data_IF_412051061885
#
_entry.id   IF_412051061885
#
_cell.length_a   1.000
_cell.length_b   1.000
_cell.length_c   1.000
_cell.angle_alpha   90.00
_cell.angle_beta   90.00
_cell.angle_gamma   90.00
#
_symmetry.space_group_name_H-M   'P 1'
#
loop_
_entity.id
_entity.type
_entity.pdbx_description
1 polymer ?
#
# COMPACT_ATOMS: atom_id res chain seq x y z
N UNK A 1 -0.63 10.68 39.67
CA UNK A 1 -0.75 11.10 39.01
C UNK A 1 -1.53 9.96 37.78
N UNK A 2 -2.93 11.37 37.11
CA UNK A 2 -3.19 10.74 36.25
C UNK A 2 -3.18 9.96 35.80
N UNK A 3 -3.31 8.55 35.14
CA UNK A 3 -3.02 7.30 34.82
C UNK A 3 -3.43 7.90 33.10
N UNK A 4 -2.19 7.48 31.96
CA UNK A 4 -2.60 7.74 30.79
C UNK A 4 -3.22 6.60 30.43
N UNK A 5 -4.36 6.78 30.56
CA UNK A 5 -5.39 5.81 30.54
C UNK A 5 -6.72 5.86 29.73
N UNK A 6 -6.83 5.69 28.53
CA UNK A 6 -7.46 4.17 28.20
C UNK A 6 -7.39 4.30 26.63
N UNK A 7 -6.32 3.98 25.70
CA UNK A 7 -6.06 3.54 24.42
C UNK A 7 -5.41 1.95 24.70
N UNK A 8 -6.58 1.07 24.00
CA UNK A 8 -5.89 -0.34 24.02
C UNK A 8 -4.83 -0.46 23.12
N UNK A 9 -3.75 -1.24 23.23
CA UNK A 9 -2.46 -1.55 22.62
C UNK A 9 -2.60 -1.56 21.28
N UNK A 10 -3.22 -2.96 20.70
CA UNK A 10 -3.47 -2.61 19.23
C UNK A 10 -3.88 -1.55 18.26
N UNK A 11 -4.33 -0.56 19.18
CA UNK A 11 -5.08 0.38 18.43
C UNK A 11 -4.16 1.70 18.37
N UNK A 12 -3.37 1.54 19.72
CA UNK A 12 -1.86 2.64 19.42
C UNK A 12 -0.96 1.93 18.60
N UNK A 13 -1.05 0.38 18.23
CA UNK A 13 0.28 0.16 17.40
C UNK A 13 -0.46 0.66 16.21
N UNK A 14 -1.89 -0.03 15.80
CA UNK A 14 -2.49 0.09 15.08
C UNK A 14 -2.01 1.44 14.11
N UNK A 15 -2.34 2.93 14.64
CA UNK A 15 -2.13 4.12 14.26
C UNK A 15 -1.09 4.50 14.33
N UNK A 16 0.22 4.02 15.05
CA UNK A 16 1.40 4.10 15.08
C UNK A 16 2.72 3.12 13.84
N UNK A 17 1.87 2.34 13.40
CA UNK A 17 2.79 0.98 12.68
C UNK A 17 2.79 2.05 11.31
N UNK A 18 4.50 1.39 10.42
CA UNK A 18 4.21 2.03 9.22
C UNK A 18 3.95 0.40 8.18
N UNK A 19 3.08 1.12 7.44
CA UNK A 19 2.60 -0.45 6.74
C UNK A 19 3.45 -0.56 5.56
N UNK A 20 3.17 -1.88 5.13
CA UNK A 20 4.15 -1.67 3.63
C UNK A 20 5.72 -1.58 3.72
N UNK A 21 6.32 -1.63 4.94
CA UNK A 21 7.30 -2.23 5.06
C UNK A 21 8.03 -3.70 4.77
N UNK A 22 9.23 -4.06 4.22
CA UNK A 22 9.42 -5.45 3.80
C UNK A 22 9.66 -6.59 4.82
N UNK A 23 8.88 -7.25 4.89
CA UNK A 23 9.36 -8.37 5.98
C UNK A 23 10.77 -9.31 6.48
N UNK A 24 11.15 -8.87 7.49
CA UNK A 24 12.98 -9.30 7.23
C UNK A 24 12.74 -11.07 7.30
N UNK A 25 11.75 -11.71 7.76
CA UNK A 25 11.82 -13.07 7.21
C UNK A 25 11.75 -13.33 5.82
N UNK A 26 11.31 -12.89 5.44
CA UNK A 26 10.96 -13.34 4.03
C UNK A 26 10.91 -12.24 2.87
N UNK A 27 12.51 -11.64 2.90
CA UNK A 27 13.24 -11.11 2.28
C UNK A 27 13.00 -11.18 0.88
N UNK A 28 13.38 -12.37 0.63
CA UNK A 28 13.43 -12.97 -0.89
C UNK A 28 11.98 -13.54 -1.77
N UNK A 29 10.91 -13.24 -1.03
CA UNK A 29 9.89 -14.05 -1.41
C UNK A 29 9.28 -12.37 -1.78
N UNK A 30 8.26 -13.05 -3.03
CA UNK A 30 7.11 -11.80 -3.61
C UNK A 30 6.46 -11.72 -2.77
N UNK A 31 5.84 -10.51 -2.34
CA UNK A 31 4.36 -9.66 -2.17
C UNK A 31 5.05 -9.80 -0.31
N UNK A 32 6.10 -9.67 0.18
CA UNK A 32 6.34 -9.68 1.29
C UNK A 32 6.72 -8.28 2.15
N UNK A 33 5.81 -7.19 1.81
CA UNK A 33 4.98 -6.35 2.33
C UNK A 33 4.21 -6.55 3.45
N UNK A 34 4.40 -5.61 4.58
CA UNK A 34 3.38 -5.72 5.67
C UNK A 34 2.41 -5.27 5.52
N UNK A 35 1.24 -5.80 4.91
CA UNK A 35 0.36 -4.89 4.35
C UNK A 35 -0.81 -5.29 5.81
N UNK A 36 -1.01 -6.24 6.30
CA UNK A 36 -1.62 -7.12 7.67
C UNK A 36 -1.74 -6.90 8.91
N UNK A 37 -2.68 -6.40 9.88
CA UNK A 37 -2.14 -6.06 10.95
C UNK A 37 -3.17 -7.13 12.08
N UNK A 38 -2.16 -8.25 12.65
CA UNK A 38 -2.73 -9.00 13.28
C UNK A 38 -3.00 -8.01 15.06
N UNK A 39 -4.41 -8.39 14.94
CA UNK A 39 -4.86 -7.81 16.60
C UNK A 39 -4.36 -8.16 17.67
N UNK A 40 -4.49 -9.66 17.84
CA UNK A 40 -3.79 -10.60 18.93
C UNK A 40 -2.53 -10.49 18.96
N UNK A 41 -2.02 -10.30 17.91
CA UNK A 41 -0.03 -10.18 18.25
C UNK A 41 0.69 -8.93 18.29
N UNK A 42 -0.78 -7.43 18.15
CA UNK A 42 -0.47 -6.23 18.14
C UNK A 42 0.93 -6.06 17.35
N UNK A 43 1.21 -6.69 16.02
CA UNK A 43 1.99 -6.12 15.07
C UNK A 43 1.39 -6.53 13.35
N UNK A 44 2.32 -6.26 12.46
CA UNK A 44 2.45 -5.94 11.16
C UNK A 44 2.66 -6.97 10.37
N UNK A 45 2.14 -7.98 9.97
CA UNK A 45 2.82 -8.99 9.05
C UNK A 45 2.63 -8.89 7.73
N UNK A 46 3.47 -9.76 7.16
CA UNK A 46 3.28 -10.28 5.22
C UNK A 46 2.55 -10.90 5.12
N UNK A 47 1.63 -11.48 4.02
CA UNK A 47 1.19 -12.50 3.16
C UNK A 47 1.66 -13.76 3.60
N UNK A 48 2.74 -14.00 3.69
CA UNK A 48 3.82 -15.67 3.70
C UNK A 48 3.94 -15.53 5.26
N UNK A 49 3.55 -14.61 6.22
CA UNK A 49 3.73 -14.86 7.66
C UNK A 49 1.99 -15.22 8.24
N UNK A 50 1.08 -15.67 7.46
CA UNK A 50 -0.16 -16.17 7.74
C UNK A 50 -0.43 -17.24 8.24
N UNK A 51 0.70 -18.05 8.30
CA UNK A 51 0.37 -20.10 9.06
C UNK A 51 0.24 -19.80 10.55
N UNK A 52 1.20 -18.76 11.11
CA UNK A 52 0.95 -18.90 12.85
C UNK A 52 0.04 -18.14 13.42
N UNK A 53 -1.19 -17.43 12.15
CA UNK A 53 -2.24 -16.20 12.74
C UNK A 53 -3.44 -16.86 12.20
N UNK A 54 -3.44 -18.13 11.71
CA UNK A 54 -4.55 -18.09 10.82
C UNK A 54 -6.05 -18.34 11.72
N UNK A 55 -5.50 -18.88 13.07
CA UNK A 55 -6.98 -18.67 14.29
C UNK A 55 -6.90 -17.04 14.75
N UNK A 56 -5.81 -16.07 14.43
CA UNK A 56 -6.10 -14.17 14.77
C UNK A 56 -7.13 -13.71 14.06
N UNK A 57 -7.36 -12.43 14.69
CA UNK A 57 -8.27 -11.44 13.86
C UNK A 57 -7.25 -10.52 13.46
N UNK A 58 -7.30 -10.52 12.09
CA UNK A 58 -6.75 -9.80 11.50
C UNK A 58 -7.40 -8.30 10.67
N UNK A 59 -6.26 -7.44 10.03
CA UNK A 59 -6.87 -6.37 9.33
C UNK A 59 -6.17 -5.99 7.77
N UNK A 60 -6.76 -6.48 6.79
CA UNK A 60 -5.82 -5.40 5.61
C UNK A 60 -6.22 -4.74 5.66
N UNK A 61 -4.98 -3.66 5.75
CA UNK A 61 -4.14 -2.53 5.30
C UNK A 61 -4.20 -2.28 3.24
N UNK A 62 -4.27 -1.09 3.02
CA UNK A 62 -4.57 -1.24 1.80
C UNK A 62 -4.05 0.25 2.01
N UNK A 63 -3.54 0.72 0.49
CA UNK A 63 -2.73 1.69 0.02
C UNK A 63 -4.08 2.67 -1.37
N UNK A 64 -4.32 3.64 -0.46
CA UNK A 64 -5.45 4.79 -1.34
C UNK A 64 -4.12 6.13 -1.47
N UNK A 65 -4.19 6.82 -2.56
CA UNK A 65 -3.07 7.80 -2.68
C UNK A 65 -1.66 7.76 -1.84
N UNK A 66 -1.31 7.05 -1.91
CA UNK A 66 -0.22 7.01 -0.94
C UNK A 66 -0.48 6.73 0.59
N UNK A 67 -1.76 6.73 1.51
CA UNK A 67 -1.64 6.47 2.51
C UNK A 67 -2.73 5.22 2.88
N UNK A 68 -2.50 5.09 3.89
CA UNK A 68 -3.25 3.82 4.76
C UNK A 68 -4.53 3.67 5.18
N UNK A 69 -5.45 2.59 4.24
CA UNK A 69 -6.48 2.50 4.28
C UNK A 69 -7.16 1.42 5.03
N UNK A 70 -8.06 1.40 5.79
CA UNK A 70 -8.99 0.54 5.68
C UNK A 70 -10.22 0.79 5.22
N UNK A 71 -10.83 -1.17 4.95
CA UNK A 71 -12.47 -0.95 4.64
C UNK A 71 -13.22 -0.48 6.10
N UNK A 72 -14.03 0.13 5.51
CA UNK A 72 -15.58 0.65 6.77
C UNK A 72 -15.43 -0.74 7.15
N UNK A 73 -16.17 -1.86 6.23
CA UNK A 73 -16.90 -2.98 6.94
C UNK A 73 -15.89 -4.19 7.93
N UNK A 74 -14.44 -3.75 8.00
CA UNK A 74 -13.48 -4.41 8.50
C UNK A 74 -13.52 -3.55 9.99
N UNK A 75 -13.58 -2.40 9.86
CA UNK A 75 -13.09 -1.34 11.29
C UNK A 75 -14.50 -1.34 12.16
N UNK A 76 -15.31 -1.29 11.62
CA UNK A 76 -16.65 -0.85 12.35
C UNK A 76 -16.67 -2.04 13.26
N UNK A 77 -16.53 -3.12 13.32
CA UNK A 77 -16.61 -4.23 13.77
C UNK A 77 -15.70 -3.58 15.41
N UNK A 78 -14.50 -3.22 14.93
CA UNK A 78 -13.64 -2.98 16.62
C UNK A 78 -14.24 -1.68 17.07
N UNK A 79 -14.45 -0.71 16.32
CA UNK A 79 -14.28 0.93 16.87
C UNK A 79 -15.38 1.29 15.76
N UNK A 80 -16.43 2.04 16.77
CA UNK A 80 -17.77 3.00 16.44
C UNK A 80 -16.69 4.05 14.92
N UNK A 81 -17.02 3.86 13.72
CA UNK A 81 -16.82 4.55 12.76
C UNK A 81 -17.49 5.95 12.59
N UNK A 82 -18.89 6.20 13.67
CA UNK A 82 -19.83 7.56 13.25
C UNK A 82 -18.88 8.49 13.10
N UNK A 83 -19.15 9.28 11.80
CA UNK A 83 -18.95 11.18 11.79
C UNK A 83 -17.24 11.17 11.51
N UNK A 84 -16.72 9.59 10.81
CA UNK A 84 -15.77 9.51 10.33
C UNK A 84 -15.85 9.54 9.22
N UNK A 85 -15.21 10.49 8.32
CA UNK A 85 -14.99 10.98 6.85
C UNK A 85 -15.01 9.44 6.25
N UNK A 86 -15.58 8.60 5.60
CA UNK A 86 -15.34 7.81 4.74
C UNK A 86 -14.99 7.86 2.78
N UNK A 87 -14.60 7.16 2.53
CA UNK A 87 -14.21 7.06 0.85
C UNK A 87 -14.83 6.09 -0.16
N UNK A 88 -15.31 5.82 -0.97
CA UNK A 88 -15.78 4.65 -1.84
C UNK A 88 -14.69 4.72 -2.47
N UNK A 89 -14.02 3.78 -2.90
CA UNK A 89 -12.86 3.31 -3.90
C UNK A 89 -13.11 1.76 -4.23
N UNK A 90 -13.32 1.30 -5.84
CA UNK A 90 -13.13 0.25 -6.43
C UNK A 90 -14.48 -0.49 -5.39
N UNK A 91 -15.77 0.59 -5.61
CA UNK A 91 -16.76 -0.59 -4.97
C UNK A 91 -16.83 -0.40 -3.40
N UNK A 92 -15.89 -0.15 -2.64
CA UNK A 92 -15.88 -0.41 -0.95
C UNK A 92 -15.86 1.10 -0.61
N UNK A 93 -16.40 0.67 0.65
CA UNK A 93 -16.30 1.89 1.56
C UNK A 93 -14.54 1.75 2.61
N UNK A 94 -14.09 3.35 2.62
CA UNK A 94 -12.57 2.82 3.02
C UNK A 94 -12.81 3.94 4.30
N UNK A 95 -11.79 4.19 5.18
CA UNK A 95 -11.45 5.19 6.70
C UNK A 95 -9.93 5.44 5.98
N UNK A 96 -9.51 6.61 6.01
CA UNK A 96 -8.02 6.98 6.07
C UNK A 96 -7.62 6.40 7.80
N UNK A 97 -6.45 5.89 8.11
CA UNK A 97 -5.97 5.32 9.37
C UNK A 97 -5.34 6.87 9.85
N UNK A 98 -4.42 7.21 9.20
CA UNK A 98 -3.97 9.01 9.65
C UNK A 98 -4.45 10.22 9.33
N UNK A 99 -3.80 11.05 9.93
CA UNK A 99 -3.91 12.37 9.31
C UNK A 99 -3.07 12.59 7.50
N UNK A 100 -3.41 13.22 6.90
CA UNK A 100 -3.09 13.43 5.85
C UNK A 100 -2.89 15.05 5.47
N UNK A 101 -1.75 15.40 5.17
CA UNK A 101 -1.80 16.97 4.73
C UNK A 101 -2.32 17.58 3.62
N UNK A 102 -2.46 18.61 4.62
CA UNK A 102 -3.56 19.54 3.64
C UNK A 102 -3.26 20.50 2.34
N UNK A 103 -3.74 19.75 1.06
CA UNK A 103 -3.09 20.15 -0.57
C UNK A 103 -3.09 21.69 -0.13
N UNK A 104 -4.40 22.00 0.15
CA UNK A 104 -4.92 23.32 -0.37
C UNK A 104 -5.62 24.42 1.57
N UNK A 105 -5.72 25.57 1.33
CA UNK A 105 -6.09 26.29 2.16
C UNK A 105 -7.24 26.17 1.80
N UNK A 106 -8.47 25.94 2.89
CA UNK A 106 -10.04 25.73 2.38
C UNK A 106 -10.97 27.05 1.95
N UNK A 107 -11.32 27.44 0.41
CA UNK A 107 -12.34 28.76 0.66
C UNK A 107 -13.73 28.11 0.33
N UNK A 108 -14.38 27.34 1.43
CA UNK A 108 -15.81 27.37 1.27
C UNK A 108 -16.32 27.08 3.17
N UNK A 109 -17.57 27.11 3.25
CA UNK A 109 -18.43 26.77 4.24
C UNK A 109 -19.03 25.27 4.65
N UNK A 110 -17.42 24.76 4.52
CA UNK A 110 -17.93 23.12 4.79
C UNK A 110 -17.35 23.16 6.43
N UNK A 111 -17.56 21.76 6.60
CA UNK A 111 -17.07 21.05 8.24
C UNK A 111 -15.67 21.30 8.07
N UNK A 112 -15.13 21.38 9.43
CA UNK A 112 -13.83 20.96 9.44
C UNK A 112 -13.68 20.08 10.70
N UNK A 113 -12.61 19.58 10.76
CA UNK A 113 -11.93 18.42 11.65
C UNK A 113 -11.97 18.78 12.64
N UNK A 114 -12.70 18.32 14.04
CA UNK A 114 -12.22 18.60 15.07
C UNK A 114 -10.80 18.40 15.67
N UNK A 115 -9.89 17.87 14.95
CA UNK A 115 -8.61 17.58 15.43
C UNK A 115 -7.30 18.43 14.87
N UNK A 116 -7.54 18.13 13.77
CA UNK A 116 -6.33 18.69 12.38
C UNK A 116 -6.73 19.91 11.51
N UNK A 117 -8.28 20.74 11.66
CA UNK A 117 -9.03 21.55 11.06
C UNK A 117 -9.16 21.33 9.76
N UNK A 118 -8.68 19.93 8.95
CA UNK A 118 -9.06 19.94 7.53
C UNK A 118 -10.57 19.46 7.25
N UNK A 119 -10.60 20.20 6.02
CA UNK A 119 -12.47 20.25 5.62
C UNK A 119 -12.70 19.13 5.31
N UNK A 120 -13.75 19.08 5.63
CA UNK A 120 -14.49 17.83 5.21
C UNK A 120 -16.04 17.89 4.52
N UNK A 121 -16.08 17.00 4.41
CA UNK A 121 -17.81 16.81 3.99
C UNK A 121 -18.93 16.35 5.11
N UNK A 122 -20.04 17.37 4.69
CA UNK A 122 -21.11 17.14 5.96
C UNK A 122 -21.87 15.71 5.68
N UNK A 123 -21.92 15.15 7.14
CA UNK A 123 -21.96 15.14 8.23
C UNK A 123 -20.98 14.92 9.18
N UNK A 124 -19.73 14.43 8.75
CA UNK A 124 -18.83 14.33 9.04
C UNK A 124 -18.03 14.97 10.09
N UNK A 125 -17.09 14.77 11.39
CA UNK A 125 -16.27 15.70 11.95
C UNK A 125 -14.82 15.18 12.38
N UNK A 126 -14.49 14.62 11.56
CA UNK A 126 -13.39 13.19 11.63
C UNK A 126 -12.75 12.77 10.07
N UNK A 127 -11.15 13.54 9.96
CA UNK A 127 -11.14 13.46 8.56
C UNK A 127 -10.43 11.83 8.47
N UNK A 128 -9.86 11.08 9.71
CA UNK A 128 -9.44 9.55 9.48
C UNK A 128 -10.24 9.17 11.16
N UNK A 129 -9.04 8.14 11.32
CA UNK A 129 -9.55 7.19 12.87
C UNK A 129 -8.65 7.75 13.42
N UNK A 130 -7.21 8.63 13.24
CA UNK A 130 -6.60 8.74 14.37
C UNK A 130 -6.97 10.33 14.69
N UNK A 131 -7.88 10.94 14.06
CA UNK A 131 -8.28 11.99 14.42
C UNK A 131 -9.40 11.93 15.41
N UNK A 132 -10.39 10.71 15.34
CA UNK A 132 -11.79 10.48 16.63
C UNK A 132 -11.21 9.68 17.30
N UNK A 133 -10.41 8.97 17.10
CA UNK A 133 -9.56 8.22 18.55
C UNK A 133 -8.34 9.60 19.34
N UNK A 134 -7.82 10.38 19.01
CA UNK A 134 -7.32 11.74 19.53
C UNK A 134 -8.09 12.22 19.90
N UNK A 135 -9.10 12.67 19.84
CA UNK A 135 -10.19 13.40 20.27
C UNK A 135 -10.79 13.14 21.34
N UNK A 136 -11.32 11.42 20.94
CA UNK A 136 -11.71 10.93 22.10
C UNK A 136 -10.92 11.13 23.30
N UNK A 137 -10.04 10.48 23.35
CA UNK A 137 -8.37 10.38 24.12
C UNK A 137 -8.24 12.09 25.15
N UNK A 138 -9.09 13.01 24.23
CA UNK A 138 -8.68 14.59 25.20
C UNK A 138 -9.81 14.82 25.78
N UNK A 139 -11.14 14.56 24.97
CA UNK A 139 -12.02 15.31 25.13
C UNK A 139 -13.07 14.42 26.47
N UNK A 140 -12.92 13.00 25.75
CA UNK A 140 -14.36 12.22 26.15
C UNK A 140 -13.88 11.08 27.41
N UNK A 141 -13.12 11.31 28.06
CA UNK A 141 -12.53 10.25 29.35
C UNK A 141 -12.17 9.04 28.75
N UNK A 142 -11.60 9.05 27.09
CA UNK A 142 -11.26 7.82 26.87
C UNK A 142 -12.27 7.11 25.40
N UNK A 143 -11.52 5.65 24.94
CA UNK A 143 -12.08 5.31 23.83
C UNK A 143 -13.24 4.29 23.93
N UNK A 144 -12.70 3.78 25.22
CA UNK A 144 -13.63 2.36 25.48
C UNK A 144 -15.25 2.27 25.54
N UNK A 145 -15.83 3.04 25.17
CA UNK A 145 -17.31 3.33 25.06
C UNK A 145 -17.58 3.01 23.34
N UNK A 146 -16.75 3.23 22.37
CA UNK A 146 -16.24 3.37 20.72
C UNK A 146 -16.00 1.76 20.53
N UNK A 147 -15.42 1.04 21.59
CA UNK A 147 -14.66 -0.48 21.43
C UNK A 147 -16.25 -1.51 21.00
N UNK A 148 -15.67 -2.05 20.13
CA UNK A 148 -16.92 -3.41 19.95
C UNK A 148 -16.06 -4.53 20.21
N UNK A 149 -16.26 -5.62 21.07
CA UNK A 149 -15.90 -7.09 21.27
C UNK A 149 -15.85 -7.78 19.73
N UNK A 150 -14.76 -8.13 19.49
CA UNK A 150 -15.19 -8.56 18.11
C UNK A 150 -14.00 -9.76 18.37
N UNK A 151 -14.65 -11.44 18.27
CA UNK A 151 -14.67 -12.32 18.33
C UNK A 151 -13.49 -13.30 17.07
N UNK A 152 -13.57 -12.43 16.11
CA UNK A 152 -14.02 -12.89 14.74
C UNK A 152 -13.36 -12.01 13.47
N UNK A 153 -12.40 -12.04 13.25
CA UNK A 153 -12.20 -11.05 11.56
C UNK A 153 -11.08 -12.11 11.03
N UNK A 154 -11.37 -12.50 9.97
CA UNK A 154 -10.94 -13.76 8.84
C UNK A 154 -10.65 -12.49 8.01
N UNK A 155 -9.31 -12.42 7.24
CA UNK A 155 -9.10 -11.90 6.19
C UNK A 155 -9.84 -12.28 5.33
N UNK A 156 -10.23 -11.39 4.22
CA UNK A 156 -11.36 -11.41 3.06
C UNK A 156 -10.21 -12.41 2.27
N UNK A 157 -10.37 -14.00 2.19
CA UNK A 157 -9.96 -14.30 1.32
C UNK A 157 -9.09 -13.99 0.04
N UNK A 158 -8.06 -13.85 0.05
CA UNK A 158 -7.33 -13.15 -1.68
C UNK A 158 -7.26 -14.37 -2.54
N UNK A 159 -8.36 -15.03 -3.26
CA UNK A 159 -8.26 -15.86 -4.08
C UNK A 159 -7.04 -16.71 -4.90
N UNK A 160 -7.98 -18.03 -4.07
CA UNK A 160 -7.10 -19.19 -4.57
C UNK A 160 -5.21 -19.37 -4.25
N UNK A 161 -4.85 -19.68 -2.75
CA UNK A 161 -3.84 -20.53 -2.25
C UNK A 161 -3.49 -21.60 -3.66
N UNK A 162 -2.71 -21.58 -3.97
CA UNK A 162 -1.74 -22.57 -5.11
C UNK A 162 -0.72 -23.16 -3.93
N UNK A 163 -1.65 -24.46 -3.86
CA UNK A 163 -1.58 -25.67 -2.69
C UNK A 163 0.70 -25.65 -3.37
N UNK A 164 1.26 -25.22 -3.07
CA UNK A 164 2.63 -25.35 -3.05
C UNK A 164 3.09 -26.33 -1.56
N UNK A 165 2.58 -27.68 -1.73
CA UNK A 165 3.43 -29.14 -1.22
C UNK A 165 3.09 -30.11 -1.92
N UNK A 166 3.36 -30.35 -2.72
CA UNK A 166 4.05 -31.72 -3.81
C UNK A 166 5.46 -31.96 -3.92
N UNK A 167 6.16 -31.86 -2.97
CA UNK A 167 7.75 -32.29 -3.65
C UNK A 167 7.47 -33.80 -3.42
N UNK A 168 7.22 -34.25 -4.55
CA UNK A 168 7.80 -35.91 -4.73
C UNK A 168 8.83 -36.08 -5.66
N UNK A 169 9.96 -36.64 -5.30
CA UNK A 169 11.19 -36.94 -5.76
C UNK A 169 10.96 -37.84 -6.74
N UNK A 170 11.83 -38.27 -7.94
CA UNK A 170 11.21 -39.12 -8.98
C UNK A 170 12.24 -40.43 -8.69
N UNK A 171 11.06 -40.97 -9.66
CA UNK A 171 11.97 -42.18 -10.01
C UNK A 171 10.25 -42.91 -10.75
N UNK A 172 10.50 -43.57 -12.09
CA UNK A 172 10.74 -45.03 -13.13
C UNK A 172 9.37 -45.22 -12.79
N UNK A 173 8.68 -45.30 -14.32
CA UNK A 173 7.91 -46.21 -14.81
C UNK A 173 8.02 -47.63 -14.88
N UNK A 174 6.63 -48.61 -14.31
CA UNK A 174 6.59 -49.67 -14.56
C UNK A 174 6.12 -50.06 -15.79
N UNK A 175 6.56 -50.80 -16.93
CA UNK A 175 5.99 -51.33 -17.89
C UNK A 175 5.23 -52.40 -17.58
N UNK A 176 4.25 -53.07 -17.71
CA UNK A 176 3.53 -53.80 -18.84
C UNK A 176 1.94 -54.29 -18.97
N UNK A 177 1.30 -54.21 -19.93
CA UNK A 177 0.83 -55.27 -21.11
C UNK A 177 -0.81 -55.65 -20.57
N UNK A 178 -1.54 -55.47 -21.27
CA UNK A 178 -2.62 -56.67 -22.27
C UNK A 178 -2.91 -56.25 -23.29
N UNK A 179 -3.25 -56.95 -24.60
CA UNK A 179 -3.22 -56.76 -25.68
C UNK A 179 -5.18 -56.25 -26.38
N UNK A 180 -5.19 -55.97 -26.65
CA UNK A 180 -5.76 -55.85 -28.17
C UNK A 180 -7.38 -56.37 -28.43
N UNK A 181 -7.81 -56.60 -29.71
CA UNK A 181 -7.35 -56.07 -31.40
C UNK A 181 -8.42 -55.18 -32.55
N UNK A 182 -7.42 -55.16 -32.90
CA UNK A 182 -7.88 -54.80 -34.99
C UNK A 182 -8.14 -52.89 -35.02
N UNK A 183 -7.23 -52.73 -35.61
CA UNK A 183 -7.68 -52.01 -37.13
C UNK A 183 -6.31 -51.58 -37.65
N UNK A 184 -6.11 -52.52 -38.89
CA UNK A 184 -5.20 -51.65 -40.37
C UNK A 184 -4.89 -50.28 -40.29
N UNK A 185 -3.69 -50.77 -40.80
CA UNK A 185 -2.84 -50.23 -42.00
C UNK A 185 -1.35 -49.97 -42.10
N UNK A 186 -0.76 -50.02 -43.62
CA UNK A 186 -0.14 -50.35 -43.83
C UNK A 186 1.11 -49.01 -44.23
N UNK A 187 2.25 -49.16 -44.58
CA UNK A 187 3.15 -49.51 -44.35
C UNK A 187 4.80 -48.06 -44.79
N UNK A 188 5.73 -49.03 -44.70
CA UNK A 188 6.87 -48.60 -45.20
C UNK A 188 7.98 -47.64 -44.42
N UNK A 189 8.94 -47.44 -43.92
CA UNK A 189 10.08 -48.29 -44.63
C UNK A 189 11.42 -47.14 -44.69
N UNK A 190 12.58 -47.75 -43.36
CA UNK A 190 13.92 -47.34 -43.68
C UNK A 190 14.41 -45.85 -44.04
N UNK A 191 15.90 -45.16 -43.88
CA UNK A 191 16.83 -45.73 -43.45
C UNK A 191 18.28 -44.79 -42.62
N UNK A 192 19.04 -45.28 -41.90
CA UNK A 192 20.59 -44.61 -42.28
C UNK A 192 20.60 -43.34 -42.24
N UNK A 193 21.60 -42.62 -42.05
CA UNK A 193 23.32 -42.92 -41.48
C UNK A 193 23.64 -41.38 -40.92
N UNK A 194 24.70 -41.36 -39.85
CA UNK A 194 26.03 -41.76 -39.65
C UNK A 194 27.00 -40.84 -39.45
N UNK A 195 27.40 -40.61 -38.81
CA UNK A 195 29.07 -39.84 -38.08
C UNK A 195 28.96 -38.47 -38.69
N UNK A 196 29.71 -37.61 -38.11
CA UNK A 196 31.07 -38.05 -36.75
C UNK A 196 31.92 -37.14 -37.24
N UNK A 197 32.70 -35.69 -36.39
CA UNK A 197 34.19 -35.42 -36.43
C UNK A 197 34.18 -34.34 -37.25
N UNK A 198 34.84 -33.50 -36.71
CA UNK A 198 35.74 -32.32 -37.44
C UNK A 198 35.63 -31.08 -37.99
N UNK A 199 36.88 -30.56 -36.56
CA UNK A 199 37.44 -29.57 -35.82
C UNK A 199 37.62 -28.50 -37.05
N UNK A 200 37.60 -27.17 -36.98
CA UNK A 200 38.21 -26.24 -37.97
C UNK A 200 37.98 -24.56 -38.59
N UNK A 201 38.68 -24.37 -37.52
CA UNK A 201 39.04 -22.70 -37.11
C UNK A 201 39.16 -21.68 -38.25
N UNK A 202 38.04 -20.49 -38.36
CA UNK A 202 38.73 -19.16 -38.63
C UNK A 202 38.09 -17.93 -38.88
N UNK A 203 37.77 -17.30 -38.14
CA UNK A 203 38.41 -15.43 -38.48
C UNK A 203 37.24 -14.88 -39.47
N UNK A 204 36.65 -14.09 -40.03
CA UNK A 204 37.06 -12.73 -40.45
C UNK A 204 35.40 -11.62 -39.34
N UNK A 205 36.28 -10.52 -39.53
CA UNK A 205 35.89 -9.21 -38.45
C UNK A 205 34.50 -8.43 -38.85
N UNK A 206 33.99 -7.81 -38.22
CA UNK A 206 33.54 -5.99 -39.00
C UNK A 206 32.89 -5.59 -37.06
N UNK A 207 33.59 -4.41 -37.05
CA UNK A 207 33.62 -3.13 -36.72
C UNK A 207 32.73 -2.71 -36.56
N UNK A 208 32.01 -1.83 -35.60
CA UNK A 208 31.87 -0.47 -34.83
C UNK A 208 31.62 -0.24 -33.97
N UNK A 209 32.11 0.99 -33.23
CA UNK A 209 31.84 1.76 -32.28
C UNK A 209 31.01 2.24 -31.80
N UNK A 210 30.80 2.65 -30.62
CA UNK A 210 30.35 4.11 -30.06
C UNK A 210 30.33 3.67 -28.29
N UNK A 211 31.01 4.97 -27.83
CA UNK A 211 30.97 5.20 -26.45
C UNK A 211 29.62 6.06 -26.20
N UNK A 212 29.19 7.00 -24.83
CA UNK A 212 29.58 7.40 -23.67
C UNK A 212 28.94 7.61 -22.44
N UNK A 213 30.07 7.21 -21.51
CA UNK A 213 29.69 7.61 -19.79
C UNK A 213 28.59 7.98 -19.33
N UNK A 214 28.70 7.06 -18.39
CA UNK A 214 27.90 7.45 -17.07
C UNK A 214 28.45 8.94 -16.37
N UNK A 215 26.98 9.87 -15.89
CA UNK A 215 27.28 10.80 -14.94
C UNK A 215 26.58 10.36 -14.02
N UNK A 216 27.19 10.30 -12.42
CA UNK A 216 27.12 10.26 -11.11
C UNK A 216 26.54 11.96 -10.72
N UNK A 217 25.74 11.82 -9.93
CA UNK A 217 25.91 13.52 -9.61
C UNK A 217 25.89 12.99 -8.15
N UNK A 218 27.48 13.93 -6.80
CA UNK A 218 27.65 13.90 -5.66
C UNK A 218 26.97 15.35 -5.22
N UNK A 219 26.85 15.63 -3.77
CA UNK A 219 25.66 16.39 -2.99
C UNK A 219 27.45 17.37 -3.00
N UNK A 220 26.85 18.91 -2.83
CA UNK A 220 27.58 19.44 -2.14
C UNK A 220 26.57 20.49 -0.97
N UNK A 221 26.97 20.23 0.22
CA UNK A 221 26.40 21.09 1.23
C UNK A 221 27.12 22.67 1.14
N UNK A 222 26.16 23.78 1.11
CA UNK A 222 27.23 24.75 2.38
C UNK A 222 25.40 25.40 2.79
N UNK A 223 25.77 25.59 4.22
CA UNK A 223 25.13 26.28 5.62
C UNK A 223 25.30 27.72 5.19
N UNK A 224 24.67 28.66 5.46
CA UNK A 224 24.59 30.12 5.58
C UNK A 224 23.50 31.10 7.18
N UNK A 225 23.91 31.11 7.60
CA UNK A 225 23.13 31.44 9.17
C UNK A 225 22.60 32.89 8.95
N UNK A 226 21.26 33.23 9.58
CA UNK A 226 21.18 34.51 10.28
C UNK A 226 21.05 36.01 9.38
N UNK A 227 19.85 36.08 8.89
CA UNK A 227 19.57 37.76 9.92
C UNK A 227 17.72 37.61 9.66
N UNK A 228 17.52 38.35 11.19
CA UNK A 228 16.38 39.20 11.42
C UNK A 228 16.12 40.39 10.85
N UNK A 229 15.35 41.04 10.42
CA UNK A 229 14.64 42.42 11.50
C UNK A 229 13.10 42.31 11.19
N UNK A 230 13.04 42.91 13.04
CA UNK A 230 11.46 43.01 13.41
C UNK A 230 11.24 44.35 13.04
N UNK A 231 10.20 44.41 12.44
CA UNK A 231 9.14 45.96 13.06
C UNK A 231 8.28 45.80 12.47
N UNK A 232 6.78 45.85 13.00
CA UNK A 232 5.81 46.98 13.29
C UNK A 232 4.60 47.18 12.52
N UNK A 233 3.42 47.90 13.18
CA UNK A 233 1.97 48.41 12.54
C UNK A 233 1.50 48.80 12.22
N UNK A 234 0.52 49.25 11.39
CA UNK A 234 -0.62 50.32 10.97
C UNK A 234 -0.14 50.47 9.55
N UNK A 235 -1.10 51.00 8.64
CA UNK A 235 -2.19 51.60 8.68
C UNK A 235 -3.14 51.25 7.63
N UNK A 236 -4.68 51.32 7.14
CA UNK A 236 -5.55 51.26 6.66
C UNK A 236 -5.74 51.86 5.22
N UNK A 237 -5.72 51.82 3.92
CA UNK A 237 -5.95 52.50 2.81
C UNK A 237 -7.54 51.72 1.85
N UNK A 238 -8.48 51.81 1.56
CA UNK A 238 -9.39 51.55 0.75
C UNK A 238 -9.08 51.39 -0.83
N UNK A 239 -9.85 50.10 -1.53
CA UNK A 239 -10.87 50.15 -2.63
C UNK A 239 -10.20 49.90 -4.21
N UNK A 240 -9.97 49.30 -4.56
CA UNK A 240 -10.39 49.29 -6.31
C UNK A 240 -10.41 47.97 -6.89
N UNK A 241 -11.58 47.59 -7.27
CA UNK A 241 -12.39 46.13 -8.36
C UNK A 241 -11.30 46.00 -9.63
N UNK A 242 -10.29 45.57 -9.56
CA UNK A 242 -9.81 45.92 -11.10
C UNK A 242 -10.56 44.30 -11.63
N UNK A 243 -11.22 44.90 -12.56
CA UNK A 243 -12.23 43.69 -13.67
C UNK A 243 -10.84 43.45 -14.81
N UNK A 244 -10.64 41.82 -15.16
CA UNK A 244 -10.00 41.52 -15.79
C UNK A 244 -10.13 41.64 -17.11
N UNK A 245 -9.14 42.10 -18.00
CA UNK A 245 -9.85 42.18 -19.45
C UNK A 245 -9.42 40.43 -20.08
N UNK A 246 -10.11 40.62 -21.39
CA UNK A 246 -10.07 39.93 -22.29
C UNK A 246 -8.63 39.48 -22.64
N UNK A 247 -7.56 37.86 -22.64
CA UNK A 247 -6.37 38.23 -22.78
C UNK A 247 -6.44 37.82 -24.69
N UNK A 248 -5.71 38.39 -25.51
CA UNK A 248 -5.23 38.50 -26.37
C UNK A 248 -4.61 37.13 -26.83
N UNK A 249 -4.53 36.37 -28.10
CA UNK A 249 -3.85 35.60 -28.25
C UNK A 249 -2.60 36.45 -29.74
N UNK A 250 -1.77 35.41 -29.85
CA UNK A 250 -1.09 35.35 -30.86
C UNK A 250 -1.00 34.80 -31.88
N UNK A 251 -0.60 35.85 -33.27
CA UNK A 251 -0.87 35.49 -34.58
C UNK A 251 0.22 34.22 -34.77
N UNK A 252 -0.08 33.24 -35.40
CA UNK A 252 0.67 32.22 -36.40
C UNK A 252 1.42 32.89 -37.36
N UNK A 253 2.71 32.78 -37.39
CA UNK A 253 3.55 32.73 -38.33
C UNK A 253 4.85 31.74 -38.28
#
# INVERSE_FOLDING_TARGET
MVGISSLPHWLEVLLGEKFFNPCLVHESAKKNEKNIFCLDCCTSICPHCLSPHRSHRLLQIRRYVYHDVIRLDDIEKLIDCAFVQSYTTNSAKVVFLNQRPQSRPFRGSGSICSTCDRSLQDPYLFCSLACKVHHLARSEGGVSKYLFECEFLPLPEGGKGESCCELEDGQMTPSSVLESPISLHTSSGSSASGGGGGVGCRTLACTATTEFVKKKRTSISVSRTTYRPTCSRASEISISNRRKSIPHRSPLY
#
